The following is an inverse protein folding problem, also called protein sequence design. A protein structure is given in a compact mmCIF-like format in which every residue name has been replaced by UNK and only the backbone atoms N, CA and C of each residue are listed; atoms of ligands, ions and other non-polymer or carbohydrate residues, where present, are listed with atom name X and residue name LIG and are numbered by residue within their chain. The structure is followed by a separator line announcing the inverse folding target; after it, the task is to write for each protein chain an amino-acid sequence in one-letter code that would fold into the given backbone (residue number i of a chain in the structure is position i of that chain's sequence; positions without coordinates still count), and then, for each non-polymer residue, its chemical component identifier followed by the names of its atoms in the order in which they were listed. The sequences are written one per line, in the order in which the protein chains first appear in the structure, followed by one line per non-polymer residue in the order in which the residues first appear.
data_IF_771152600593
#
_entry.id   IF_771152600593
#
_cell.length_a   1.000
_cell.length_b   1.000
_cell.length_c   1.000
_cell.angle_alpha   90.00
_cell.angle_beta   90.00
_cell.angle_gamma   90.00
#
_symmetry.space_group_name_H-M   'P 1'
#
loop_
_entity.id
_entity.type
_entity.pdbx_description
1 polymer ?
#
# COMPACT_ATOMS: atom_id res chain seq x y z
N UNK A 1 18.03 13.97 -48.78
CA UNK A 1 16.90 14.44 -49.71
C UNK A 1 16.46 16.01 -48.86
N UNK A 2 16.31 17.07 -49.26
CA UNK A 2 16.51 18.49 -48.75
C UNK A 2 14.99 19.12 -49.44
N UNK A 3 14.30 20.05 -48.12
CA UNK A 3 13.66 21.50 -47.95
C UNK A 3 12.09 21.28 -49.33
N UNK A 4 11.38 21.96 -49.29
CA UNK A 4 10.92 23.07 -48.35
C UNK A 4 9.39 23.12 -47.92
N UNK A 5 8.93 24.27 -46.78
CA UNK A 5 8.77 25.48 -46.90
C UNK A 5 7.25 25.40 -47.06
N UNK A 6 6.78 26.68 -46.24
CA UNK A 6 6.00 27.82 -46.24
C UNK A 6 4.51 27.65 -46.69
N UNK A 7 3.22 27.96 -46.19
CA UNK A 7 3.08 29.58 -45.95
C UNK A 7 1.92 29.68 -47.09
N UNK A 8 0.77 29.65 -47.17
CA UNK A 8 -0.27 30.92 -46.28
C UNK A 8 -1.37 30.77 -47.30
N UNK A 9 -2.50 31.40 -46.20
CA UNK A 9 -3.38 32.04 -46.48
C UNK A 9 -4.85 31.86 -45.66
N UNK A 10 -5.39 32.25 -45.28
CA UNK A 10 -6.27 33.76 -45.10
C UNK A 10 -7.36 34.04 -44.10
N UNK A 11 -7.73 34.89 -43.60
CA UNK A 11 -8.23 36.11 -42.76
C UNK A 11 -9.82 35.89 -43.74
N UNK A 12 -11.01 36.05 -42.71
CA UNK A 12 -11.93 36.79 -41.76
C UNK A 12 -13.36 36.28 -41.70
N UNK A 13 -14.45 36.97 -40.91
CA UNK A 13 -14.49 37.64 -39.51
C UNK A 13 -16.00 37.61 -38.89
N UNK A 14 -16.07 37.74 -37.60
CA UNK A 14 -17.33 38.44 -37.16
C UNK A 14 -18.08 37.25 -36.23
N UNK A 15 -18.01 37.48 -34.76
CA UNK A 15 -19.04 37.64 -33.99
C UNK A 15 -19.35 36.91 -32.87
N UNK A 16 -20.15 36.92 -31.47
CA UNK A 16 -19.44 38.21 -31.17
C UNK A 16 -19.79 37.77 -29.33
N UNK A 17 -18.97 38.55 -28.29
CA UNK A 17 -18.51 38.75 -27.34
C UNK A 17 -19.54 37.52 -26.02
N UNK A 18 -18.86 36.95 -25.99
CA UNK A 18 -18.93 35.90 -24.59
C UNK A 18 -17.99 36.06 -23.28
N UNK A 19 -18.60 36.97 -22.01
CA UNK A 19 -18.22 37.30 -21.05
C UNK A 19 -16.53 37.04 -20.28
N UNK A 20 -15.78 37.93 -19.94
CA UNK A 20 -14.63 37.75 -19.28
C UNK A 20 -14.73 37.32 -18.48
N UNK A 21 -14.81 36.36 -18.15
CA UNK A 21 -15.21 35.86 -16.48
C UNK A 21 -13.70 35.58 -15.95
N UNK A 22 -13.61 36.25 -14.59
CA UNK A 22 -12.23 35.67 -14.24
C UNK A 22 -12.09 34.40 -14.21
N UNK A 23 -11.07 34.25 -14.55
CA UNK A 23 -10.42 32.49 -14.39
C UNK A 23 -10.21 32.93 -12.77
N UNK A 24 -10.93 31.70 -11.67
CA UNK A 24 -10.33 31.54 -11.06
C UNK A 24 -9.35 30.57 -10.95
N UNK A 25 -8.25 31.66 -10.64
CA UNK A 25 -6.95 30.71 -9.85
C UNK A 25 -7.56 30.39 -8.51
N UNK A 26 -7.84 28.82 -8.67
CA UNK A 26 -8.24 27.64 -7.49
C UNK A 26 -6.44 27.44 -6.71
N UNK A 27 -6.08 28.55 -6.00
CA UNK A 27 -5.71 28.11 -5.09
C UNK A 27 -5.96 27.80 -4.14
N UNK A 28 -5.53 26.56 -4.06
CA UNK A 28 -6.93 25.37 -3.12
C UNK A 28 -6.12 26.01 -2.14
N UNK A 29 -7.91 26.83 -1.25
CA UNK A 29 -7.60 26.74 0.36
C UNK A 29 -7.48 25.36 1.33
N UNK A 30 -6.41 25.15 1.51
CA UNK A 30 -6.42 23.68 2.50
C UNK A 30 -7.22 24.18 3.97
N UNK A 31 -8.32 23.91 3.78
CA UNK A 31 -9.29 23.92 4.74
C UNK A 31 -8.80 22.98 5.58
N UNK A 32 -8.51 22.77 6.85
CA UNK A 32 -8.10 22.27 8.15
C UNK A 32 -9.20 20.93 8.01
N UNK A 33 -8.63 19.65 8.39
CA UNK A 33 -9.91 18.42 8.45
C UNK A 33 -10.44 18.95 9.63
N UNK A 34 -11.39 18.72 9.61
CA UNK A 34 -12.62 18.26 10.98
C UNK A 34 -12.23 17.45 11.89
N UNK A 35 -12.60 17.44 13.28
CA UNK A 35 -12.17 16.60 14.31
C UNK A 35 -13.04 15.54 13.96
N UNK A 36 -14.12 15.61 13.02
CA UNK A 36 -14.66 14.27 12.72
C UNK A 36 -14.04 13.42 11.45
N UNK A 37 -13.63 14.18 10.89
CA UNK A 37 -12.75 13.45 9.77
C UNK A 37 -11.75 12.85 10.40
N UNK A 38 -10.65 13.63 10.79
CA UNK A 38 -9.56 12.98 11.71
C UNK A 38 -10.13 11.72 12.58
N UNK A 39 -10.82 11.76 13.12
CA UNK A 39 -11.25 10.20 13.58
C UNK A 39 -11.87 9.32 13.07
N UNK A 40 -12.84 10.09 11.89
CA UNK A 40 -12.61 8.96 10.76
C UNK A 40 -11.24 8.13 10.08
N UNK A 41 -10.51 9.20 9.80
CA UNK A 41 -8.99 8.62 9.47
C UNK A 41 -8.27 7.55 10.29
N UNK A 42 -8.27 8.01 11.68
CA UNK A 42 -7.88 7.22 12.83
C UNK A 42 -8.30 5.44 12.81
N UNK A 43 -10.36 5.65 12.33
CA UNK A 43 -10.00 4.46 12.46
C UNK A 43 -9.73 3.60 11.17
N UNK A 44 -10.02 4.28 10.20
CA UNK A 44 -9.59 3.84 8.84
C UNK A 44 -8.27 2.85 8.50
N UNK A 45 -7.18 4.04 9.55
CA UNK A 45 -5.47 3.52 10.00
C UNK A 45 -5.91 1.96 10.81
N UNK A 46 -7.05 1.88 12.11
CA UNK A 46 -6.94 1.28 13.12
C UNK A 46 -7.35 -0.29 12.32
N UNK A 47 -8.45 -0.06 11.29
CA UNK A 47 -9.24 -1.13 10.59
C UNK A 47 -8.24 -2.07 9.52
N UNK A 48 -6.88 -1.08 8.71
CA UNK A 48 -6.35 -1.39 7.75
C UNK A 48 -4.94 -2.13 8.54
N UNK A 49 -4.77 -1.30 9.27
CA UNK A 49 -3.40 -2.57 10.45
C UNK A 49 -4.44 -3.71 10.91
N UNK A 50 -5.63 -3.77 11.35
CA UNK A 50 -6.14 -5.57 11.68
C UNK A 50 -5.89 -5.91 10.13
N UNK A 51 -6.78 -5.46 8.89
CA UNK A 51 -6.80 -6.12 8.00
C UNK A 51 -5.22 -6.82 7.20
N UNK A 52 -4.03 -5.76 8.10
CA UNK A 52 -2.63 -6.41 7.77
C UNK A 52 -2.32 -7.82 8.41
N UNK A 53 -2.52 -7.22 10.08
CA UNK A 53 -2.09 -8.43 11.20
C UNK A 53 -3.14 -10.06 10.61
N UNK A 54 -4.25 -9.71 9.96
CA UNK A 54 -4.93 -11.36 9.62
C UNK A 54 -4.56 -11.34 8.67
N UNK A 55 -3.75 -10.73 7.46
CA UNK A 55 -2.95 -10.93 6.47
C UNK A 55 -1.29 -11.96 6.83
N UNK A 56 -1.18 -11.52 7.81
CA UNK A 56 0.04 -12.26 8.63
C UNK A 56 -0.10 -13.30 9.31
N UNK A 57 -1.47 -13.51 10.02
CA UNK A 57 -1.53 -14.65 10.22
C UNK A 57 -2.21 -16.06 9.43
N UNK A 58 -2.38 -15.47 8.08
CA UNK A 58 -2.70 -16.12 6.91
C UNK A 58 -1.51 -16.56 6.34
N UNK A 59 -0.33 -16.12 6.30
CA UNK A 59 1.22 -16.70 5.78
C UNK A 59 1.67 -17.87 6.92
N UNK A 60 1.39 -17.33 8.31
CA UNK A 60 2.17 -18.05 9.41
C UNK A 60 1.21 -19.46 9.26
N UNK A 61 0.14 -19.30 9.00
CA UNK A 61 -0.84 -20.79 8.75
C UNK A 61 0.06 -21.55 7.54
N UNK A 62 -0.07 -20.59 6.36
CA UNK A 62 0.64 -20.99 5.09
C UNK A 62 2.17 -21.94 5.34
N UNK A 63 2.84 -21.28 6.15
CA UNK A 63 4.41 -21.74 6.27
C UNK A 63 3.81 -22.70 7.02
N UNK A 64 3.43 -22.90 8.47
CA UNK A 64 3.21 -24.07 8.77
C UNK A 64 3.01 -25.43 8.05
N UNK A 65 1.70 -25.48 6.95
CA UNK A 65 1.42 -25.84 6.05
C UNK A 65 3.02 -26.56 5.46
N UNK A 66 3.56 -25.65 4.90
CA UNK A 66 4.71 -25.53 3.92
C UNK A 66 5.50 -26.42 4.68
N UNK A 67 6.12 -26.37 5.81
CA UNK A 67 6.76 -27.08 6.64
C UNK A 67 6.49 -28.47 7.01
N UNK A 68 5.37 -28.82 6.39
CA UNK A 68 4.71 -30.07 7.14
C UNK A 68 4.83 -31.16 5.54
N UNK A 69 4.63 -30.39 4.65
CA UNK A 69 4.87 -30.70 2.99
C UNK A 69 6.17 -31.41 3.36
N UNK A 70 6.35 -33.31 3.50
CA UNK A 70 7.15 -34.05 3.45
C UNK A 70 7.17 -35.04 2.52
N UNK A 71 7.68 -34.73 1.05
CA UNK A 71 8.31 -35.52 0.61
C UNK A 71 9.46 -36.33 0.34
N UNK A 72 9.35 -37.31 1.12
CA UNK A 72 10.66 -38.03 1.20
C UNK A 72 11.42 -39.10 0.36
N UNK A 73 12.85 -39.48 -0.08
CA UNK A 73 13.35 -40.58 -0.88
C UNK A 73 12.54 -41.72 -1.23
N UNK A 74 11.05 -41.73 -0.11
CA UNK A 74 10.58 -43.25 -0.31
C UNK A 74 9.33 -42.87 -0.87
N UNK A 75 8.68 -41.63 -1.36
CA UNK A 75 8.29 -41.07 -1.86
C UNK A 75 8.33 -40.78 -3.57
N UNK A 76 9.74 -41.01 -3.85
CA UNK A 76 10.71 -40.98 -4.67
C UNK A 76 10.73 -42.25 -5.53
N UNK A 77 10.41 -42.06 -6.73
CA UNK A 77 11.25 -43.22 -7.34
C UNK A 77 13.22 -43.69 -7.37
N UNK A 78 13.06 -44.71 -7.38
CA UNK A 78 14.87 -45.14 -7.07
C UNK A 78 15.83 -44.62 -7.79
N UNK A 79 15.52 -44.08 -9.67
CA UNK A 79 16.07 -43.16 -10.13
C UNK A 79 15.78 -42.03 -10.17
N UNK A 80 14.48 -41.08 -9.45
CA UNK A 80 14.75 -39.76 -9.17
C UNK A 80 15.20 -39.34 -7.63
N UNK A 81 14.94 -40.19 -6.95
CA UNK A 81 16.06 -40.12 -6.01
C UNK A 81 17.73 -39.52 -5.92
N UNK A 82 18.18 -40.85 -7.29
CA UNK A 82 19.47 -40.79 -8.00
C UNK A 82 19.56 -39.64 -8.35
N UNK A 83 18.59 -38.97 -9.01
CA UNK A 83 19.25 -37.50 -9.62
C UNK A 83 19.22 -36.57 -8.45
N UNK A 84 18.78 -36.38 -7.41
CA UNK A 84 18.44 -35.56 -6.70
C UNK A 84 17.48 -34.74 -5.83
N UNK A 85 15.89 -35.34 -6.57
CA UNK A 85 14.92 -34.63 -6.27
C UNK A 85 14.52 -34.34 -5.23
N UNK A 86 15.21 -35.54 -4.09
CA UNK A 86 14.78 -34.99 -2.92
C UNK A 86 15.03 -33.81 -2.35
N UNK A 87 16.47 -33.88 -2.15
CA UNK A 87 17.36 -32.72 -2.28
C UNK A 87 16.36 -31.59 -2.86
N UNK A 88 16.36 -31.13 -3.92
CA UNK A 88 15.62 -30.32 -4.40
C UNK A 88 14.48 -29.58 -4.19
N UNK A 89 13.71 -31.14 -4.05
CA UNK A 89 11.99 -31.00 -3.04
C UNK A 89 12.11 -29.99 -1.83
N UNK A 90 13.03 -30.75 -0.91
CA UNK A 90 13.76 -29.86 0.56
C UNK A 90 13.83 -28.49 0.46
N UNK A 91 14.78 -28.28 -0.33
CA UNK A 91 15.19 -26.60 -0.49
C UNK A 91 14.03 -26.09 -1.02
N UNK A 92 13.02 -26.26 -1.97
CA UNK A 92 11.55 -25.65 -2.49
C UNK A 92 10.94 -25.47 -1.42
N UNK A 93 10.83 -26.91 -0.30
CA UNK A 93 9.77 -26.61 0.54
C UNK A 93 10.61 -25.69 1.50
N UNK A 94 11.87 -25.36 2.07
CA UNK A 94 12.42 -24.91 2.89
C UNK A 94 12.56 -23.44 1.96
N UNK A 95 12.64 -22.97 1.07
CA UNK A 95 12.70 -21.73 0.83
C UNK A 95 11.11 -21.25 0.69
N UNK A 96 9.91 -21.93 0.40
CA UNK A 96 8.50 -21.57 0.57
C UNK A 96 8.07 -21.18 2.09
N UNK A 97 8.68 -22.15 2.94
CA UNK A 97 8.68 -21.73 4.60
C UNK A 97 9.33 -20.36 4.73
N UNK A 98 10.28 -20.31 4.61
CA UNK A 98 11.16 -18.83 4.47
C UNK A 98 10.38 -17.84 4.22
N UNK A 99 10.05 -17.73 2.49
CA UNK A 99 9.71 -16.51 1.89
C UNK A 99 7.98 -16.14 2.61
N UNK A 100 7.66 -17.49 3.07
CA UNK A 100 5.98 -17.36 3.98
C UNK A 100 5.99 -16.44 5.03
N UNK A 101 7.13 -16.59 6.29
CA UNK A 101 7.39 -16.46 7.03
C UNK A 101 7.81 -14.84 7.57
N UNK A 102 9.00 -14.44 5.84
CA UNK A 102 9.28 -13.00 5.73
C UNK A 102 7.92 -12.40 5.23
N UNK A 103 7.73 -12.78 4.90
CA UNK A 103 6.28 -12.10 4.25
C UNK A 103 5.03 -11.78 5.52
N UNK A 104 5.39 -12.73 6.71
CA UNK A 104 4.11 -12.56 7.71
C UNK A 104 4.74 -11.51 8.65
N UNK A 105 6.71 -11.28 8.69
CA UNK A 105 7.04 -10.57 9.01
C UNK A 105 6.69 -8.97 8.33
N UNK A 106 6.85 -8.91 7.32
CA UNK A 106 6.50 -7.81 6.71
C UNK A 106 4.77 -7.23 6.96
N UNK A 107 4.06 -8.36 7.18
CA UNK A 107 2.73 -7.75 7.05
C UNK A 107 2.41 -7.23 8.83
N UNK A 108 3.07 -7.68 9.88
CA UNK A 108 3.17 -7.21 11.10
C UNK A 108 3.70 -5.80 11.19
N UNK A 109 4.95 -6.01 10.75
CA UNK A 109 5.41 -4.34 10.44
C UNK A 109 4.78 -3.36 9.95
N UNK A 110 4.24 -3.27 8.69
CA UNK A 110 2.48 -2.83 8.27
C UNK A 110 1.75 -2.43 9.36
N UNK A 111 1.19 -3.22 9.86
CA UNK A 111 0.00 -3.17 10.70
C UNK A 111 0.56 -2.77 12.13
N UNK A 112 2.11 -2.93 12.47
CA UNK A 112 2.24 -2.11 13.63
C UNK A 112 2.49 -0.42 13.63
N UNK A 113 2.92 -0.49 12.39
CA UNK A 113 3.16 1.08 11.71
C UNK A 113 2.04 1.94 11.81
N UNK A 114 1.00 1.26 11.29
CA UNK A 114 -0.49 1.97 10.83
C UNK A 114 -1.39 2.09 12.58
N UNK A 115 -0.92 1.10 13.32
CA UNK A 115 -1.02 1.61 14.55
C UNK A 115 -0.32 2.59 15.28
N UNK A 116 0.68 2.72 15.26
CA UNK A 116 2.02 3.86 15.78
C UNK A 116 1.29 5.29 15.13
N UNK A 117 0.93 4.91 13.99
CA UNK A 117 0.55 6.26 13.17
C UNK A 117 -1.16 7.02 13.66
N UNK A 118 -1.89 5.82 13.86
CA UNK A 118 -3.26 6.34 14.58
C UNK A 118 -2.83 6.48 16.10
N UNK A 119 -2.26 5.89 16.45
CA UNK A 119 -2.14 6.07 18.06
C UNK A 119 -1.75 7.69 18.01
N UNK A 120 -0.90 8.01 17.37
CA UNK A 120 0.13 9.34 16.92
C UNK A 120 -0.92 10.12 17.14
N UNK A 121 -1.67 10.18 16.03
CA UNK A 121 -2.80 11.23 15.42
C UNK A 121 -3.83 11.20 16.98
N UNK A 122 -4.10 10.51 17.63
CA UNK A 122 -5.17 10.30 18.77
C UNK A 122 -4.61 11.36 19.62
N UNK A 123 -2.91 11.50 19.84
CA UNK A 123 -2.53 11.92 21.06
C UNK A 123 -2.38 13.37 20.56
N UNK A 124 -1.91 13.99 19.19
CA UNK A 124 -1.67 14.84 19.00
C UNK A 124 -3.45 15.83 18.81
N UNK A 125 -3.92 15.45 18.71
CA UNK A 125 -5.81 15.75 18.93
C UNK A 125 -6.03 15.96 20.04
N UNK A 126 -5.85 15.40 21.16
CA UNK A 126 -5.68 15.21 22.46
C UNK A 126 -4.92 16.56 23.17
N UNK A 127 -4.07 16.49 22.61
CA UNK A 127 -2.75 17.61 22.99
C UNK A 127 -3.17 19.15 22.32
N UNK A 128 -3.73 19.16 21.64
CA UNK A 128 -4.67 20.00 20.95
C UNK A 128 -5.72 20.55 21.40
N UNK A 129 -6.67 19.88 22.00
CA UNK A 129 -7.41 20.18 22.53
C UNK A 129 -7.05 20.93 23.97
N UNK A 130 -6.12 20.43 24.77
CA UNK A 130 -5.82 20.55 26.05
C UNK A 130 -5.23 21.84 26.03
N UNK A 131 -4.47 22.26 24.53
CA UNK A 131 -3.52 23.66 24.37
C UNK A 131 -5.12 24.70 24.17
N UNK A 132 -5.83 24.74 23.93
CA UNK A 132 -7.29 25.49 22.84
C UNK A 132 -7.87 25.71 24.89
N UNK A 133 -8.22 24.83 25.48
CA UNK A 133 -9.03 24.80 26.69
C UNK A 133 -8.33 26.09 27.79
N UNK A 134 -6.99 25.68 27.68
CA UNK A 134 -5.91 25.80 28.76
C UNK A 134 -5.69 27.64 28.47
N UNK A 135 -5.95 28.47 27.02
CA UNK A 135 -5.65 29.66 26.74
C UNK A 135 -7.12 30.47 27.34
N UNK A 136 -8.25 29.87 27.73
CA UNK A 136 -9.11 30.55 28.53
C UNK A 136 -9.21 30.94 30.02
#
# INVERSE_FOLDING_TARGET
MAVPRSGTAQRQPGGPAGDAGPAQRTGGLIVPPTEQQIQVAIQALRKDAAAWAAGKDKLVDAAAVAARLELSALHFSYIADQLGLAEVYQQLQQRLYTLLNEGAANFLALSTALHDAADGYEQDEADAVHRMTGIY
#
